data_IF_736840537403
#
_entry.id   IF_736840537403
#
_cell.length_a   1.000
_cell.length_b   1.000
_cell.length_c   1.000
_cell.angle_alpha   90.00
_cell.angle_beta   90.00
_cell.angle_gamma   90.00
#
_symmetry.space_group_name_H-M   'P 1'
#
loop_
_entity.id
_entity.type
_entity.pdbx_description
1 polymer ?
#
# COMPACT_ATOMS: atom_id res chain seq x y z
N UNK A 1 -38.27 -23.05 19.52
CA UNK A 1 -37.25 -21.72 18.63
C UNK A 1 -36.08 -22.06 18.69
N UNK A 2 -35.59 -22.33 17.44
CA UNK A 2 -34.15 -22.98 16.92
C UNK A 2 -33.18 -21.65 17.58
N UNK A 3 -32.31 -21.69 18.13
CA UNK A 3 -31.39 -20.73 18.49
C UNK A 3 -30.40 -20.43 17.18
N UNK A 4 -31.09 -19.19 16.35
CA UNK A 4 -30.00 -19.26 14.98
C UNK A 4 -28.88 -18.21 15.79
N UNK A 5 -27.62 -19.36 15.23
CA UNK A 5 -25.95 -19.30 16.03
C UNK A 5 -25.46 -18.20 14.30
N UNK A 6 -26.05 -16.98 14.26
CA UNK A 6 -25.51 -16.20 13.64
C UNK A 6 -23.90 -15.91 13.97
N UNK A 7 -23.27 -16.77 14.24
CA UNK A 7 -21.86 -16.49 14.14
C UNK A 7 -21.56 -15.62 13.23
N UNK A 8 -21.84 -14.26 13.13
CA UNK A 8 -20.93 -13.81 12.37
C UNK A 8 -19.42 -13.11 12.52
N UNK A 9 -19.12 -14.20 11.59
CA UNK A 9 -17.58 -14.03 11.38
C UNK A 9 -17.02 -12.65 11.51
N UNK A 10 -16.46 -12.58 13.00
CA UNK A 10 -15.05 -11.41 12.89
C UNK A 10 -14.02 -11.72 12.10
N UNK A 11 -14.29 -11.83 10.95
CA UNK A 11 -12.93 -11.45 9.69
C UNK A 11 -12.88 -10.42 9.58
N UNK A 12 -11.58 -10.35 10.33
CA UNK A 12 -10.60 -9.25 10.25
C UNK A 12 -10.74 -8.80 9.17
N UNK A 13 -10.90 -7.12 9.37
CA UNK A 13 -11.75 -6.36 7.95
C UNK A 13 -9.91 -5.78 7.22
N UNK A 14 -8.95 -6.14 7.58
CA UNK A 14 -7.55 -5.80 7.21
C UNK A 14 -7.21 -7.13 6.28
N UNK A 15 -7.41 -8.32 6.89
CA UNK A 15 -6.86 -9.28 5.66
C UNK A 15 -8.02 -9.61 4.93
N UNK A 16 -9.30 -9.53 4.63
CA UNK A 16 -10.37 -9.23 3.68
C UNK A 16 -10.01 -8.23 2.17
N UNK A 17 -9.55 -6.71 3.05
CA UNK A 17 -9.21 -5.96 2.12
C UNK A 17 -7.85 -6.02 1.13
N UNK A 18 -6.65 -6.50 1.89
CA UNK A 18 -5.69 -6.70 1.28
C UNK A 18 -5.93 -8.26 0.55
N UNK A 19 -6.59 -8.67 0.24
CA UNK A 19 -7.16 -9.89 -0.83
C UNK A 19 -8.29 -9.20 -2.09
N UNK A 20 -8.86 -8.29 -1.74
CA UNK A 20 -9.23 -7.88 -2.71
C UNK A 20 -8.51 -6.97 -3.35
N UNK A 21 -7.88 -6.18 -2.78
CA UNK A 21 -6.60 -5.17 -3.72
C UNK A 21 -5.94 -6.11 -4.59
N UNK A 22 -5.65 -7.39 -3.96
CA UNK A 22 -4.53 -7.67 -4.94
C UNK A 22 -5.47 -8.54 -5.94
N UNK A 23 -6.89 -8.96 -6.16
CA UNK A 23 -7.52 -9.18 -6.93
C UNK A 23 -7.82 -8.65 -7.95
N UNK A 24 -7.55 -7.04 -8.23
CA UNK A 24 -7.25 -6.15 -9.12
C UNK A 24 -6.18 -6.52 -9.92
N UNK A 25 -6.65 -6.28 -11.17
CA UNK A 25 -5.97 -6.60 -12.56
C UNK A 25 -4.71 -5.25 -12.81
N UNK A 26 -5.21 -4.64 -12.24
CA UNK A 26 -3.78 -3.32 -11.66
C UNK A 26 -2.47 -4.05 -10.91
N UNK A 27 -2.84 -4.57 -9.64
CA UNK A 27 -2.35 -5.40 -8.89
C UNK A 27 -1.59 -6.47 -9.48
N UNK A 28 -2.20 -7.29 -10.12
CA UNK A 28 -1.73 -7.85 -10.82
C UNK A 28 -0.58 -8.18 -11.82
N UNK A 29 -0.95 -6.67 -12.87
CA UNK A 29 -0.26 -6.59 -13.51
C UNK A 29 0.95 -5.92 -12.81
N UNK A 30 0.87 -4.75 -11.81
CA UNK A 30 1.67 -4.70 -11.27
C UNK A 30 2.84 -5.61 -10.44
N UNK A 31 2.84 -6.72 -10.14
CA UNK A 31 3.34 -7.37 -9.56
C UNK A 31 4.31 -8.02 -10.47
N UNK A 32 3.53 -8.21 -11.46
CA UNK A 32 4.29 -8.94 -12.79
C UNK A 32 5.87 -7.87 -13.22
N UNK A 33 5.22 -6.67 -13.24
CA UNK A 33 6.02 -5.80 -14.04
C UNK A 33 7.56 -5.72 -12.76
N UNK A 34 7.02 -6.03 -11.62
CA UNK A 34 7.92 -5.73 -10.27
C UNK A 34 8.75 -6.57 -10.11
N UNK A 35 8.35 -8.17 -9.76
CA UNK A 35 9.33 -9.33 -10.19
C UNK A 35 10.02 -9.23 -11.57
N UNK A 36 9.47 -9.03 -12.85
CA UNK A 36 10.40 -8.87 -13.93
C UNK A 36 11.54 -7.69 -14.25
N UNK A 37 11.07 -6.47 -13.13
CA UNK A 37 11.82 -5.48 -13.23
C UNK A 37 12.94 -5.58 -11.82
N UNK A 38 12.71 -6.01 -10.99
CA UNK A 38 13.55 -6.18 -9.47
C UNK A 38 13.99 -7.08 -9.45
N UNK A 39 13.56 -8.68 -10.33
CA UNK A 39 13.83 -9.78 -9.68
C UNK A 39 13.71 -10.30 -8.34
N UNK A 40 12.35 -9.96 -8.12
CA UNK A 40 11.85 -9.91 -6.45
C UNK A 40 10.80 -11.27 -6.42
N UNK A 41 10.49 -11.49 -5.32
CA UNK A 41 9.59 -12.49 -5.20
C UNK A 41 8.28 -12.34 -5.29
N UNK A 42 7.16 -12.67 -6.21
CA UNK A 42 5.77 -12.52 -5.90
C UNK A 42 5.20 -11.98 -4.77
N UNK A 43 5.54 -12.41 -3.32
CA UNK A 43 5.72 -12.20 -2.19
C UNK A 43 6.16 -10.51 -1.30
N UNK A 44 7.18 -10.78 -2.04
CA UNK A 44 7.82 -9.00 -2.01
C UNK A 44 6.96 -8.21 -3.19
N UNK A 45 6.55 -8.66 -4.43
CA UNK A 45 6.08 -7.80 -5.06
C UNK A 45 4.50 -7.59 -4.43
N UNK A 46 4.10 -8.01 -4.33
CA UNK A 46 2.54 -7.64 -3.56
C UNK A 46 2.94 -6.65 -2.46
N UNK A 47 3.53 -6.88 -1.30
CA UNK A 47 4.48 -6.07 -0.40
C UNK A 47 4.29 -4.64 -0.91
N UNK A 48 5.05 -4.25 -1.74
CA UNK A 48 5.40 -3.27 -2.72
C UNK A 48 4.24 -2.43 -3.19
N UNK A 49 3.08 -3.84 -3.68
CA UNK A 49 1.81 -2.80 -4.08
C UNK A 49 1.18 -2.39 -2.82
N UNK A 50 0.64 -2.91 -1.93
CA UNK A 50 0.33 -2.87 0.01
C UNK A 50 0.82 -1.45 0.16
N UNK A 51 1.99 -1.83 0.32
CA UNK A 51 2.88 -0.57 0.49
C UNK A 51 1.96 0.80 -0.14
N UNK A 52 2.51 0.91 -1.26
CA UNK A 52 1.80 2.10 -2.05
C UNK A 52 0.55 2.59 -1.63
N UNK A 53 -0.65 1.16 -1.71
CA UNK A 53 -1.89 1.57 -1.84
C UNK A 53 -2.06 2.57 -0.11
N UNK A 54 -1.51 1.74 0.81
CA UNK A 54 -1.66 2.07 2.20
C UNK A 54 -0.80 3.56 2.62
N UNK A 55 0.63 3.71 2.21
CA UNK A 55 1.31 4.27 2.25
C UNK A 55 0.46 6.09 1.88
N UNK A 56 0.37 6.07 0.64
CA UNK A 56 -0.12 7.24 0.51
C UNK A 56 -1.59 7.96 1.67
N UNK A 57 -1.28 7.67 2.63
CA UNK A 57 -1.71 8.27 4.16
C UNK A 57 -0.96 9.24 5.03
N UNK A 58 0.20 9.02 4.95
CA UNK A 58 1.29 9.07 5.04
C UNK A 58 1.98 10.20 4.37
N UNK A 59 1.82 11.31 3.83
CA UNK A 59 2.31 12.69 3.47
C UNK A 59 3.85 11.82 3.70
N UNK A 60 4.19 12.34 2.43
CA UNK A 60 5.58 12.73 1.76
C UNK A 60 5.14 13.84 0.90
N UNK A 61 5.06 14.74 1.94
CA UNK A 61 5.74 15.91 1.29
C UNK A 61 7.36 16.24 1.78
N UNK A 62 7.69 16.47 0.30
CA UNK A 62 9.56 17.12 0.55
C UNK A 62 9.07 18.17 0.89
N UNK A 63 8.39 18.79 1.95
CA UNK A 63 8.50 20.16 2.63
C UNK A 63 10.10 20.74 3.19
N UNK A 64 11.26 20.18 2.16
CA UNK A 64 12.72 21.05 2.54
C UNK A 64 12.99 21.44 1.79
N UNK A 65 12.39 22.31 0.56
CA UNK A 65 13.54 22.86 -0.31
C UNK A 65 13.93 23.90 0.69
N UNK A 66 14.87 23.87 1.32
CA UNK A 66 15.85 25.18 1.87
C UNK A 66 15.77 26.17 0.56
N UNK A 67 15.11 27.25 0.42
CA UNK A 67 15.88 28.74 -0.16
C UNK A 67 16.70 29.01 0.66
N UNK A 68 18.05 29.05 0.33
CA UNK A 68 18.99 30.12 1.24
C UNK A 68 18.30 31.38 0.17
N UNK A 69 17.99 32.36 1.47
CA UNK A 69 17.60 33.74 1.25
C UNK A 69 18.86 34.12 1.60
N UNK A 70 19.61 35.30 0.65
CA UNK A 70 20.03 35.99 0.28
C UNK A 70 21.09 36.68 0.98
N UNK A 71 22.43 36.03 1.12
CA UNK A 71 23.59 36.45 1.44
C UNK A 71 23.75 38.05 1.68
N UNK A 72 23.62 38.29 2.85
CA UNK A 72 24.02 39.26 3.53
C UNK A 72 25.27 40.09 3.09
N UNK A 73 25.37 41.05 2.48
CA UNK A 73 26.68 42.06 2.37
C UNK A 73 26.09 43.64 2.01
N UNK A 74 26.82 44.44 2.92
CA UNK A 74 26.79 45.46 3.04
C UNK A 74 25.71 46.52 2.91
#
# INVERSE_FOLDING_TARGET
>A
MTRMTSQDSKQDPEIFDCARALSSPVALAFVRIVMACRGVSEAAAKQIYLDYIHGGTAEHAPSDVGCPAGRQHQ
#
